data_IF_735719399216
#
_entry.id   IF_735719399216
#
_cell.length_a   1.000
_cell.length_b   1.000
_cell.length_c   1.000
_cell.angle_alpha   90.00
_cell.angle_beta   90.00
_cell.angle_gamma   90.00
#
_symmetry.space_group_name_H-M   'P 1'
#
loop_
_entity.id
_entity.type
_entity.pdbx_description
1 polymer ?
#
# COMPACT_ATOMS: atom_id res chain seq x y z
N UNK A 1 21.19 6.45 11.48
CA UNK A 1 21.02 6.61 10.20
C UNK A 1 20.93 8.34 10.69
N UNK A 2 19.52 8.81 11.12
CA UNK A 2 19.70 10.50 11.07
C UNK A 2 20.61 10.84 12.07
N UNK A 3 21.21 10.67 13.00
CA UNK A 3 22.52 11.11 14.30
C UNK A 3 23.54 10.84 13.26
N UNK A 4 24.07 9.89 12.57
CA UNK A 4 24.79 9.69 11.78
C UNK A 4 24.73 10.50 10.84
N UNK A 5 24.26 11.50 10.23
CA UNK A 5 23.84 12.39 9.27
C UNK A 5 23.72 13.95 10.00
N UNK A 6 23.72 14.10 11.41
CA UNK A 6 23.52 15.26 11.70
C UNK A 6 22.21 15.85 11.72
N UNK A 7 21.11 15.32 11.74
CA UNK A 7 19.93 15.62 11.60
C UNK A 7 19.50 15.26 13.22
N UNK A 8 18.51 15.68 13.44
CA UNK A 8 17.60 15.76 15.09
C UNK A 8 16.48 15.04 14.52
N UNK A 9 15.76 14.05 15.16
CA UNK A 9 14.59 13.42 14.81
C UNK A 9 13.90 14.43 16.11
N UNK A 10 12.99 15.00 15.49
CA UNK A 10 11.64 15.62 16.69
C UNK A 10 10.92 14.18 17.51
N UNK A 11 11.09 13.43 18.12
CA UNK A 11 10.58 12.36 18.44
C UNK A 11 9.35 12.23 19.58
N UNK A 12 9.07 13.49 19.92
CA UNK A 12 8.11 13.62 20.86
C UNK A 12 6.50 13.89 19.36
N UNK A 13 6.72 14.80 18.62
CA UNK A 13 5.95 14.96 17.51
C UNK A 13 5.49 13.80 16.62
N UNK A 14 6.80 12.52 16.51
CA UNK A 14 6.59 11.80 15.97
C UNK A 14 5.63 10.59 17.03
N UNK A 15 5.92 10.80 18.34
CA UNK A 15 5.69 10.09 19.05
C UNK A 15 4.11 10.16 18.91
N UNK A 16 3.60 11.68 19.20
CA UNK A 16 2.42 12.03 19.21
C UNK A 16 1.52 11.75 17.65
N UNK A 17 2.00 11.79 16.52
CA UNK A 17 1.31 11.23 15.25
C UNK A 17 1.58 9.27 15.35
N UNK A 18 2.07 8.87 15.55
CA UNK A 18 1.81 7.83 15.98
C UNK A 18 0.56 6.92 16.53
N UNK A 19 0.35 7.79 17.36
CA UNK A 19 -0.84 7.65 18.63
C UNK A 19 -2.11 8.24 18.09
N UNK A 20 -2.05 9.36 17.00
CA UNK A 20 -3.15 9.71 16.54
C UNK A 20 -3.45 8.53 15.21
N UNK A 21 -2.25 7.94 14.56
CA UNK A 21 -2.35 6.94 13.66
C UNK A 21 -3.08 5.80 14.54
N UNK A 22 -2.59 5.39 14.91
CA UNK A 22 -3.26 3.68 16.06
C UNK A 22 -4.59 4.39 16.58
N UNK A 23 -4.79 5.61 17.07
CA UNK A 23 -6.40 6.10 17.27
C UNK A 23 -7.10 5.72 16.18
N UNK A 24 -6.67 6.48 15.23
CA UNK A 24 -8.24 6.21 13.64
C UNK A 24 -7.29 5.07 13.04
N UNK A 25 -6.83 3.95 13.21
CA UNK A 25 -6.34 2.69 12.82
C UNK A 25 -7.76 1.93 13.99
N UNK A 26 -8.06 2.25 15.48
CA UNK A 26 -8.54 1.77 16.46
C UNK A 26 -10.21 2.10 16.19
N UNK A 27 -10.33 3.39 15.49
CA UNK A 27 -11.69 3.89 15.21
C UNK A 27 -12.19 3.53 13.90
N UNK A 28 -11.54 3.27 13.27
CA UNK A 28 -11.73 2.52 11.79
C UNK A 28 -11.91 1.16 11.78
N UNK A 29 -11.15 0.69 13.00
CA UNK A 29 -11.59 -1.02 13.19
C UNK A 29 -12.91 -1.29 14.65
N UNK A 30 -13.29 -0.39 14.86
CA UNK A 30 -14.59 -0.71 15.68
C UNK A 30 -15.74 -0.75 14.97
N UNK A 31 -15.43 -2.74 14.65
CA UNK A 31 -16.65 -3.27 14.16
C UNK A 31 -17.99 -2.97 15.28
N UNK A 32 -19.14 -2.44 14.73
CA UNK A 32 -20.42 -2.16 15.64
C UNK A 32 -20.69 -3.29 16.19
N UNK A 33 -20.64 -3.76 17.31
CA UNK A 33 -21.38 -4.69 18.15
C UNK A 33 -22.50 -4.05 18.25
N UNK A 34 -23.58 -4.81 17.63
CA UNK A 34 -24.82 -4.73 17.72
C UNK A 34 -25.31 -5.77 18.89
N UNK A 35 -25.85 -4.47 19.70
CA UNK A 35 -26.16 -5.36 21.28
C UNK A 35 -27.93 -6.00 21.42
N UNK A 36 -28.31 -7.20 21.61
CA UNK A 36 -29.68 -7.71 22.05
C UNK A 36 -30.42 -6.46 22.38
N UNK A 37 -30.08 -5.35 22.75
CA UNK A 37 -31.02 -4.14 23.74
C UNK A 37 -30.91 -3.53 22.04
N UNK A 38 -30.25 -3.31 21.04
CA UNK A 38 -30.54 -2.53 19.94
C UNK A 38 -32.17 -3.41 19.03
N UNK A 39 -32.07 -4.53 19.41
CA UNK A 39 -33.14 -5.50 18.36
C UNK A 39 -34.56 -5.36 19.64
N UNK A 40 -34.38 -5.30 20.83
CA UNK A 40 -35.42 -5.68 21.87
C UNK A 40 -36.22 -6.67 21.97
N UNK A 41 -35.42 -8.14 21.21
CA UNK A 41 -36.20 -9.55 21.37
C UNK A 41 -35.11 -10.52 21.01
N UNK A 42 -34.88 -11.19 21.68
CA UNK A 42 -33.98 -12.61 21.79
C UNK A 42 -34.53 -14.00 20.79
N UNK A 43 -34.83 -13.72 19.16
CA UNK A 43 -35.53 -14.60 18.56
C UNK A 43 -34.42 -15.84 17.63
N UNK A 44 -33.66 -16.70 18.47
CA UNK A 44 -32.38 -17.37 17.75
C UNK A 44 -33.23 -17.88 16.82
N UNK A 45 -31.89 -18.08 16.08
CA UNK A 45 -31.65 -18.69 13.96
C UNK A 45 -30.99 -19.91 14.02
N UNK A 46 -32.35 -21.08 13.74
CA UNK A 46 -31.30 -22.16 12.85
C UNK A 46 -30.49 -22.12 11.67
N UNK A 47 -29.22 -21.94 11.84
CA UNK A 47 -28.38 -22.39 10.66
C UNK A 47 -28.44 -23.40 10.03
N UNK A 48 -28.68 -23.11 8.56
CA UNK A 48 -29.02 -24.49 7.96
C UNK A 48 -28.08 -24.39 6.68
N UNK A 49 -27.23 -23.30 6.78
CA UNK A 49 -26.04 -22.98 5.36
C UNK A 49 -24.90 -23.79 5.10
N UNK A 50 -24.60 -24.70 6.16
CA UNK A 50 -23.54 -26.06 6.01
C UNK A 50 -23.85 -26.93 4.50
N UNK A 51 -25.27 -26.98 4.70
CA UNK A 51 -25.85 -28.28 3.29
C UNK A 51 -26.44 -27.73 2.69
N UNK A 52 -27.75 -26.32 2.59
CA UNK A 52 -28.27 -25.77 2.13
C UNK A 52 -28.09 -24.05 1.86
N UNK A 53 -28.15 -23.86 0.56
CA UNK A 53 -27.96 -22.53 -0.02
C UNK A 53 -29.05 -22.11 -0.23
N UNK A 54 -30.34 -22.84 -0.06
CA UNK A 54 -31.69 -21.79 -0.07
C UNK A 54 -32.38 -22.57 0.83
N UNK A 55 -33.61 -21.92 1.36
CA UNK A 55 -34.53 -22.71 2.78
C UNK A 55 -35.81 -21.65 2.36
N UNK A 56 -36.64 -22.25 2.71
CA UNK A 56 -38.07 -21.51 3.03
C UNK A 56 -38.01 -21.01 4.89
N UNK A 57 -38.39 -20.25 5.18
CA UNK A 57 -38.25 -19.45 6.58
C UNK A 57 -39.02 -18.60 6.72
N UNK A 58 -39.27 -18.42 7.94
CA UNK A 58 -40.55 -17.60 8.51
C UNK A 58 -40.07 -15.99 9.24
N UNK A 59 -40.28 -15.00 8.40
CA UNK A 59 -39.88 -13.89 9.27
C UNK A 59 -40.44 -14.04 10.84
N UNK A 60 -39.60 -13.85 12.03
CA UNK A 60 -39.46 -13.38 13.18
C UNK A 60 -40.05 -12.23 13.70
N UNK A 61 -39.38 -11.43 12.96
CA UNK A 61 -39.28 -9.63 13.18
C UNK A 61 -38.69 -8.71 12.05
N UNK A 62 -39.06 -7.60 12.09
CA UNK A 62 -38.32 -6.88 11.10
C UNK A 62 -37.98 -5.60 12.29
N UNK A 63 -36.40 -5.37 12.23
CA UNK A 63 -35.73 -4.30 12.94
C UNK A 63 -34.91 -3.37 12.27
N UNK A 64 -35.21 -1.81 12.75
CA UNK A 64 -34.66 -1.29 12.50
C UNK A 64 -33.69 -0.42 13.15
N UNK A 65 -32.19 -1.07 12.85
CA UNK A 65 -30.95 -0.63 13.58
C UNK A 65 -30.33 0.13 13.13
N UNK A 66 -30.37 1.44 13.80
CA UNK A 66 -29.68 2.84 13.32
C UNK A 66 -30.33 3.15 11.91
N UNK A 67 -30.06 3.12 11.06
CA UNK A 67 -30.40 3.48 9.49
C UNK A 67 -30.58 2.22 8.61
N UNK A 68 -30.65 1.33 9.14
CA UNK A 68 -30.51 -0.25 8.10
C UNK A 68 -31.55 -1.10 8.87
N UNK A 69 -32.57 -1.24 7.44
CA UNK A 69 -33.58 -2.11 7.72
C UNK A 69 -33.00 -3.59 7.69
N UNK A 70 -33.60 -4.52 9.19
CA UNK A 70 -33.14 -5.65 9.48
C UNK A 70 -34.10 -7.00 9.41
N UNK A 71 -34.24 -7.99 9.13
CA UNK A 71 -34.97 -8.88 8.86
C UNK A 71 -34.43 -9.91 9.93
N UNK A 72 -35.08 -10.82 11.17
CA UNK A 72 -34.73 -11.75 11.33
C UNK A 72 -35.39 -12.90 11.36
N UNK A 73 -34.78 -14.30 10.93
CA UNK A 73 -35.48 -15.30 10.57
C UNK A 73 -35.59 -16.66 11.46
N UNK A 74 -36.24 -17.80 11.38
CA UNK A 74 -36.38 -18.95 12.52
C UNK A 74 -35.44 -19.69 11.98
N UNK A 75 -35.04 -19.68 10.43
CA UNK A 75 -33.99 -20.10 10.09
C UNK A 75 -33.23 -19.92 9.01
N UNK A 76 -31.60 -19.78 9.00
CA UNK A 76 -31.16 -18.80 7.72
C UNK A 76 -30.16 -20.13 6.96
N UNK A 77 -30.27 -19.91 5.63
CA UNK A 77 -28.85 -20.67 4.91
C UNK A 77 -27.96 -19.26 4.78
N UNK A 78 -27.95 -18.35 5.29
CA UNK A 78 -26.64 -17.38 5.37
C UNK A 78 -26.34 -17.68 6.29
N UNK A 79 -24.66 -17.28 6.10
CA UNK A 79 -23.57 -17.56 7.21
C UNK A 79 -23.63 -16.08 8.23
N UNK A 80 -23.10 -15.64 8.82
CA UNK A 80 -23.78 -14.32 9.55
C UNK A 80 -22.01 -14.33 10.19
N UNK A 81 -21.21 -13.17 10.07
CA UNK A 81 -19.75 -12.69 10.13
C UNK A 81 -19.61 -13.35 11.51
N UNK A 82 -18.69 -14.01 11.58
CA UNK A 82 -18.08 -14.40 12.73
C UNK A 82 -16.73 -14.92 12.48
N UNK A 83 -15.99 -15.43 13.34
CA UNK A 83 -14.59 -15.92 13.37
C UNK A 83 -13.63 -15.47 12.23
N UNK A 84 -13.55 -14.41 11.58
CA UNK A 84 -12.76 -14.39 10.63
C UNK A 84 -13.69 -13.92 9.25
N UNK A 85 -14.36 -14.54 9.02
CA UNK A 85 -15.36 -14.74 7.85
C UNK A 85 -16.22 -13.44 8.20
N UNK A 86 -16.74 -13.49 6.85
CA UNK A 86 -17.54 -11.90 6.39
C UNK A 86 -18.95 -12.90 6.58
N UNK A 87 -19.86 -11.70 6.33
CA UNK A 87 -21.23 -12.26 6.41
C UNK A 87 -22.22 -12.39 5.23
N UNK A 88 -23.21 -13.43 4.57
CA UNK A 88 -23.28 -13.38 3.96
C UNK A 88 -24.07 -12.60 3.19
N UNK A 89 -24.65 -12.20 1.78
CA UNK A 89 -25.28 -11.49 0.84
C UNK A 89 -26.40 -12.45 0.33
N UNK A 90 -27.70 -12.29 0.23
CA UNK A 90 -28.63 -13.22 0.04
C UNK A 90 -29.85 -11.92 -1.04
N UNK A 91 -30.92 -12.77 -1.71
CA UNK A 91 -31.86 -12.96 -1.88
C UNK A 91 -32.82 -13.12 -1.80
N UNK A 92 -34.04 -12.63 -1.20
CA UNK A 92 -35.54 -13.12 -0.37
C UNK A 92 -36.70 -13.05 -1.47
N UNK A 93 -37.38 -14.18 -1.29
CA UNK A 93 -38.40 -13.51 -2.42
C UNK A 93 -39.71 -14.26 -1.20
N UNK A 94 -40.83 -13.21 -2.04
CA UNK A 94 -42.32 -13.60 -1.64
C UNK A 94 -43.24 -12.70 -2.69
N UNK A 95 -44.45 -13.73 -3.20
CA UNK A 95 -45.10 -13.46 -3.94
C UNK A 95 -44.86 -12.63 -5.44
N UNK A 96 -43.19 -13.21 -5.92
CA UNK A 96 -42.85 -12.41 -6.83
C UNK A 96 -42.12 -11.13 -6.42
N UNK A 97 -42.23 -10.37 -5.33
CA UNK A 97 -41.24 -9.32 -5.31
C UNK A 97 -39.87 -10.31 -4.35
N UNK A 98 -39.04 -9.45 -4.63
CA UNK A 98 -37.45 -9.05 -4.03
C UNK A 98 -37.41 -8.51 -2.64
N UNK A 99 -36.12 -8.62 -2.52
CA UNK A 99 -35.22 -8.19 -1.16
C UNK A 99 -33.70 -9.05 -1.33
N UNK A 100 -32.94 -7.59 -1.46
CA UNK A 100 -31.74 -7.93 -1.41
C UNK A 100 -31.12 -7.56 0.23
N UNK A 101 -30.41 -8.76 0.64
CA UNK A 101 -30.28 -8.77 1.79
C UNK A 101 -28.41 -8.44 1.20
N UNK A 102 -27.68 -7.44 1.68
CA UNK A 102 -26.62 -7.35 1.74
C UNK A 102 -25.27 -7.74 2.50
N UNK A 103 -25.56 -7.99 3.69
CA UNK A 103 -25.30 -8.31 4.83
C UNK A 103 -25.35 -9.45 5.93
N UNK A 104 -25.19 -10.32 6.35
CA UNK A 104 -25.04 -10.69 7.46
C UNK A 104 -24.84 -10.98 8.88
N UNK A 105 -25.01 -10.00 9.83
CA UNK A 105 -24.57 -10.07 10.96
C UNK A 105 -25.17 -11.05 12.14
N UNK A 106 -24.40 -11.03 13.36
CA UNK A 106 -25.14 -11.65 14.50
C UNK A 106 -25.02 -11.11 15.72
N UNK A 107 -26.07 -11.17 16.39
CA UNK A 107 -26.30 -10.81 18.15
C UNK A 107 -26.47 -12.16 18.54
N UNK A 108 -25.85 -12.60 19.87
CA UNK A 108 -26.19 -13.48 20.61
C UNK A 108 -26.39 -14.89 19.70
N UNK A 109 -27.48 -15.41 19.86
CA UNK A 109 -27.99 -16.53 18.76
C UNK A 109 -28.93 -15.89 17.87
N UNK A 110 -29.41 -14.60 17.39
CA UNK A 110 -30.55 -13.82 16.44
C UNK A 110 -29.11 -13.48 15.23
N UNK A 111 -29.84 -13.44 14.30
CA UNK A 111 -28.80 -13.37 12.75
C UNK A 111 -29.88 -12.77 11.67
N UNK A 112 -29.32 -11.38 11.95
CA UNK A 112 -29.88 -10.15 11.36
C UNK A 112 -29.19 -10.17 10.11
N UNK A 113 -30.69 -9.99 9.04
CA UNK A 113 -29.92 -9.80 7.45
C UNK A 113 -30.59 -8.55 7.07
N UNK A 114 -29.46 -7.56 6.78
CA UNK A 114 -29.86 -6.25 6.33
C UNK A 114 -30.16 -6.13 4.76
N UNK A 115 -31.16 -5.76 5.14
CA UNK A 115 -31.68 -5.04 3.53
C UNK A 115 -31.22 -4.16 2.67
N UNK A 116 -31.13 -4.45 1.74
CA UNK A 116 -31.18 -3.21 0.82
C UNK A 116 -32.03 -2.51 0.53
N UNK A 117 -31.86 -1.12 1.27
CA UNK A 117 -33.53 -0.03 1.69
C UNK A 117 -34.17 -0.04 2.70
N UNK A 118 -35.36 0.44 2.50
CA UNK A 118 -36.05 0.78 3.99
C UNK A 118 -37.54 -0.58 3.97
N UNK A 119 -37.76 -0.86 2.78
CA UNK A 119 -38.80 -2.26 2.66
C UNK A 119 -38.20 -3.69 3.00
N UNK A 120 -39.24 -3.79 3.42
CA UNK A 120 -39.29 -5.44 4.06
C UNK A 120 -40.44 -6.34 4.16
N UNK A 121 -40.35 -7.67 3.69
CA UNK A 121 -41.75 -8.22 4.23
C UNK A 121 -42.25 -8.69 5.59
N UNK A 122 -43.55 -8.62 5.57
CA UNK A 122 -44.24 -8.58 7.09
C UNK A 122 -43.59 -9.54 7.94
N UNK A 123 -43.41 -9.23 9.30
CA UNK A 123 -43.58 -10.38 10.39
C UNK A 123 -44.73 -11.33 10.03
N UNK A 124 -43.99 -12.72 10.18
CA UNK A 124 -45.24 -13.38 9.62
C UNK A 124 -45.04 -14.36 8.45
N UNK A 125 -44.44 -13.57 7.79
CA UNK A 125 -44.37 -14.02 6.42
C UNK A 125 -43.83 -15.36 5.91
N UNK A 126 -43.79 -16.13 5.18
CA UNK A 126 -43.21 -17.04 5.11
C UNK A 126 -42.36 -16.30 3.60
N UNK A 127 -41.11 -16.60 3.58
CA UNK A 127 -40.70 -16.17 2.55
C UNK A 127 -39.67 -17.44 2.09
N UNK A 128 -38.84 -17.22 0.50
CA UNK A 128 -37.78 -18.17 0.21
C UNK A 128 -36.63 -16.68 0.38
N UNK A 129 -35.50 -17.69 1.06
CA UNK A 129 -34.51 -17.15 1.13
C UNK A 129 -33.15 -17.75 0.27
N UNK A 130 -32.04 -17.31 -0.63
CA UNK A 130 -31.52 -17.89 -1.44
C UNK A 130 -30.01 -17.21 -1.39
N UNK A 131 -29.43 -17.95 -0.89
CA UNK A 131 -27.59 -17.18 -0.56
C UNK A 131 -27.19 -17.09 -1.81
N UNK A 132 -26.44 -16.01 -2.32
CA UNK A 132 -25.63 -15.49 -3.32
C UNK A 132 -24.21 -16.45 -4.04
N UNK A 133 -24.67 -17.39 -4.00
CA UNK A 133 -24.00 -18.62 -4.34
C UNK A 133 -22.49 -18.29 -4.93
N UNK A 134 -21.76 -17.34 -5.91
CA UNK A 134 -20.95 -16.97 -6.59
C UNK A 134 -19.91 -16.33 -5.44
N UNK A 135 -20.79 -15.74 -4.17
CA UNK A 135 -20.06 -14.75 -3.41
C UNK A 135 -19.67 -15.76 -2.30
N UNK A 136 -20.57 -17.12 -1.63
CA UNK A 136 -20.19 -17.89 -0.88
C UNK A 136 -19.29 -18.98 -1.70
N UNK A 137 -19.13 -19.62 -2.49
CA UNK A 137 -18.30 -20.10 -3.52
C UNK A 137 -17.06 -19.60 -2.77
N UNK A 138 -16.53 -18.40 -3.04
CA UNK A 138 -15.26 -17.65 -3.21
C UNK A 138 -14.79 -17.57 -1.80
N UNK A 139 -15.92 -17.13 -0.83
CA UNK A 139 -15.60 -17.28 0.54
C UNK A 139 -15.13 -18.74 0.67
N UNK A 140 -15.76 -19.78 0.70
CA UNK A 140 -15.62 -20.96 1.15
C UNK A 140 -14.40 -21.43 0.64
N UNK A 141 -13.62 -21.04 -0.71
CA UNK A 141 -12.08 -21.18 -1.31
C UNK A 141 -11.25 -20.84 -0.23
N UNK A 142 -11.54 -19.40 -0.10
CA UNK A 142 -10.45 -18.65 0.95
C UNK A 142 -10.40 -18.75 2.29
N UNK A 143 -11.54 -19.22 2.53
CA UNK A 143 -12.06 -19.64 4.38
C UNK A 143 -10.83 -21.15 4.13
N UNK A 144 -11.36 -22.08 3.04
CA UNK A 144 -10.68 -23.18 3.25
C UNK A 144 -9.03 -23.34 2.97
N UNK A 145 -8.84 -22.52 1.89
CA UNK A 145 -6.82 -22.38 1.68
C UNK A 145 -6.33 -21.88 2.94
N UNK A 146 -6.75 -20.85 3.94
CA UNK A 146 -6.60 -20.19 5.60
C UNK A 146 -6.01 -21.09 5.99
N UNK A 147 -6.84 -22.62 6.32
CA UNK A 147 -6.47 -23.63 6.96
C UNK A 147 -5.21 -24.44 6.73
N UNK A 148 -5.63 -24.76 5.01
CA UNK A 148 -4.13 -24.88 4.25
C UNK A 148 -3.05 -24.56 4.38
N UNK A 149 -2.92 -23.32 4.49
CA UNK A 149 -2.13 -21.79 4.62
C UNK A 149 -1.05 -22.29 5.93
N UNK A 150 -1.72 -22.43 6.87
CA UNK A 150 -1.79 -21.91 8.36
C UNK A 150 -0.55 -23.22 8.89
N UNK A 151 -1.45 -24.76 8.22
CA UNK A 151 -0.72 -26.28 7.96
C UNK A 151 0.66 -25.92 7.48
N UNK A 152 0.50 -25.48 5.71
CA UNK A 152 2.11 -25.23 5.26
C UNK A 152 2.80 -24.28 6.09
N UNK A 153 2.51 -23.36 6.67
CA UNK A 153 3.50 -22.37 7.59
C UNK A 153 4.02 -23.31 9.12
N UNK A 154 3.22 -24.30 9.38
CA UNK A 154 3.56 -25.06 10.13
C UNK A 154 4.95 -25.99 9.65
N UNK A 155 5.06 -26.23 8.24
CA UNK A 155 5.71 -27.28 7.81
C UNK A 155 7.05 -26.61 7.07
N UNK A 156 6.76 -25.32 6.62
CA UNK A 156 7.92 -24.51 5.90
C UNK A 156 8.57 -23.45 6.84
N UNK A 157 7.84 -23.08 8.27
CA UNK A 157 8.21 -21.93 9.06
C UNK A 157 9.07 -22.69 10.12
N UNK A 158 7.59 -22.80 11.20
CA UNK A 158 7.95 -23.16 12.69
C UNK A 158 6.37 -23.85 12.90
N UNK A 159 6.46 -25.27 13.54
CA UNK A 159 5.16 -25.71 14.15
C UNK A 159 4.57 -24.79 15.36
N UNK A 160 5.29 -23.54 15.76
CA UNK A 160 5.16 -22.74 16.47
C UNK A 160 4.47 -21.78 16.04
N UNK A 161 4.53 -21.32 14.71
CA UNK A 161 3.56 -20.20 14.41
C UNK A 161 1.94 -20.64 13.93
N UNK A 162 1.40 -19.44 14.69
CA UNK A 162 0.17 -19.45 15.65
C UNK A 162 -0.46 -18.73 15.08
N UNK A 163 -1.71 -18.62 14.73
CA UNK A 163 -2.51 -17.48 13.99
C UNK A 163 -2.83 -16.77 15.37
N UNK A 164 -2.47 -15.23 14.88
CA UNK A 164 -2.94 -13.81 15.58
C UNK A 164 -4.31 -13.56 15.26
N UNK A 165 -4.91 -13.36 13.74
CA UNK A 165 -5.91 -13.15 13.30
C UNK A 165 -5.96 -13.84 11.67
N UNK A 166 -7.17 -13.32 11.14
CA UNK A 166 -7.60 -13.88 9.83
C UNK A 166 -8.83 -13.47 9.59
N UNK A 167 -8.72 -12.73 8.17
CA UNK A 167 -9.65 -12.10 7.58
C UNK A 167 -10.27 -12.64 6.29
N UNK A 168 -11.13 -13.45 6.17
CA UNK A 168 -11.71 -14.07 4.78
C UNK A 168 -12.60 -13.31 3.96
N UNK A 169 -12.75 -12.79 2.39
CA UNK A 169 -14.20 -11.94 2.28
C UNK A 169 -13.90 -12.87 0.76
N UNK A 170 -14.76 -12.22 -0.11
CA UNK A 170 -15.05 -13.21 -1.69
C UNK A 170 -13.91 -12.73 -2.56
N UNK A 171 -13.25 -11.85 -1.98
CA UNK A 171 -11.93 -11.06 -3.11
C UNK A 171 -10.49 -11.37 -2.81
N UNK A 172 -10.12 -11.94 -1.38
CA UNK A 172 -9.09 -12.27 -0.48
C UNK A 172 -8.95 -12.78 0.71
N UNK A 173 -7.95 -13.26 1.39
CA UNK A 173 -8.05 -13.84 2.56
C UNK A 173 -6.80 -12.46 3.06
N UNK A 174 -6.49 -12.68 4.19
CA UNK A 174 -5.65 -12.29 5.64
C UNK A 174 -5.16 -12.96 6.44
N UNK A 175 -3.70 -13.62 6.77
CA UNK A 175 -4.01 -14.57 7.96
C UNK A 175 -2.31 -13.57 8.62
N UNK A 176 -2.93 -13.62 9.80
CA UNK A 176 -2.03 -12.83 10.80
C UNK A 176 -1.41 -13.96 11.98
N UNK A 177 0.00 -13.77 11.62
CA UNK A 177 1.13 -15.07 12.43
C UNK A 177 2.28 -14.21 13.22
N UNK A 178 2.44 -15.06 14.65
CA UNK A 178 3.38 -14.24 15.26
C UNK A 178 4.57 -15.11 14.21
N UNK A 179 5.75 -14.18 14.28
CA UNK A 179 6.78 -14.73 13.53
C UNK A 179 7.68 -13.67 13.03
N UNK A 180 9.20 -13.89 12.49
CA UNK A 180 10.14 -13.14 11.86
C UNK A 180 9.47 -12.68 10.06
N UNK A 181 10.12 -11.81 9.52
CA UNK A 181 10.17 -12.12 8.03
C UNK A 181 10.48 -12.76 7.39
N UNK A 182 9.07 -13.72 6.16
CA UNK A 182 9.53 -15.00 5.30
C UNK A 182 10.30 -14.33 4.44
N UNK A 183 11.36 -15.11 3.79
CA UNK A 183 12.33 -15.12 3.09
C UNK A 183 11.33 -15.27 1.63
N UNK A 184 11.87 -14.37 0.18
CA UNK A 184 10.96 -14.92 -0.44
C UNK A 184 11.28 -16.50 -0.90
N UNK A 185 12.21 -17.65 -0.49
CA UNK A 185 12.38 -18.88 -0.96
C UNK A 185 11.06 -19.39 0.15
N UNK A 186 11.26 -18.88 1.31
CA UNK A 186 9.79 -19.50 2.07
C UNK A 186 8.61 -19.24 1.50
N UNK A 187 8.52 -17.91 1.02
CA UNK A 187 7.11 -17.67 0.09
C UNK A 187 6.87 -18.43 -0.48
N UNK A 188 7.48 -18.70 -1.61
CA UNK A 188 7.63 -19.70 -2.78
C UNK A 188 7.16 -21.09 -2.15
N UNK A 189 8.06 -21.98 -1.45
CA UNK A 189 7.73 -23.11 -0.81
C UNK A 189 6.42 -23.54 0.13
N UNK A 190 6.00 -22.19 0.45
CA UNK A 190 4.40 -21.89 1.09
C UNK A 190 3.62 -22.06 -0.25
N UNK A 191 3.45 -21.22 -1.21
CA UNK A 191 2.59 -21.05 -2.24
C UNK A 191 2.60 -22.41 -3.30
N UNK A 192 3.79 -23.14 -3.25
CA UNK A 192 4.02 -24.61 -3.76
C UNK A 192 3.18 -25.28 -3.20
N UNK A 193 3.47 -25.72 -1.93
CA UNK A 193 3.03 -26.96 -0.86
C UNK A 193 1.52 -26.61 -0.64
N UNK A 194 1.17 -25.42 -0.45
CA UNK A 194 -0.43 -25.33 -0.75
C UNK A 194 -1.12 -25.66 -1.83
N UNK A 195 -0.65 -24.94 -3.19
CA UNK A 195 -1.28 -25.45 -4.25
C UNK A 195 -0.94 -26.88 -4.80
N UNK A 196 -0.22 -27.97 -3.91
CA UNK A 196 0.26 -29.28 -4.19
C UNK A 196 -0.99 -29.67 -3.60
N UNK A 197 -1.23 -29.70 -2.14
CA UNK A 197 -2.52 -30.23 -1.52
C UNK A 197 -3.75 -29.67 -1.88
N UNK A 198 -3.85 -28.69 -2.77
CA UNK A 198 -5.24 -28.46 -3.52
C UNK A 198 -5.23 -29.34 -4.28
N UNK A 199 -3.97 -29.66 -5.43
CA UNK A 199 -3.89 -30.75 -6.46
C UNK A 199 -4.26 -32.04 -6.26
N UNK A 200 -4.40 -32.33 -4.86
CA UNK A 200 -4.22 -33.52 -4.17
C UNK A 200 -6.50 -33.61 -4.20
N UNK A 201 -6.45 -33.19 -3.96
CA UNK A 201 -8.02 -33.04 -4.26
C UNK A 201 -8.64 -33.85 -2.79
N UNK A 202 -8.09 -33.62 -1.97
CA UNK A 202 -8.67 -34.44 -0.16
C UNK A 202 -9.72 -34.01 0.17
N UNK A 203 -10.12 -34.22 0.92
CA UNK A 203 -11.64 -33.96 1.22
C UNK A 203 -12.10 -33.09 2.44
N UNK A 204 -12.43 -32.12 2.42
CA UNK A 204 -12.84 -31.34 3.74
C UNK A 204 -14.12 -32.12 4.22
N UNK A 205 -14.03 -32.05 5.76
CA UNK A 205 -15.17 -32.80 6.06
C UNK A 205 -15.34 -32.05 7.79
N UNK A 206 -16.09 -32.31 8.27
CA UNK A 206 -16.57 -31.64 9.37
C UNK A 206 -17.37 -32.38 10.62
N UNK A 207 -16.81 -32.17 11.77
CA UNK A 207 -18.19 -32.87 13.30
C UNK A 207 -17.63 -31.91 14.01
N UNK A 208 -19.22 -32.34 14.49
CA UNK A 208 -19.80 -31.98 16.04
C UNK A 208 -19.25 -32.57 16.77
N UNK A 209 -18.49 -32.47 17.82
CA UNK A 209 -18.16 -32.94 18.93
C UNK A 209 -17.84 -32.37 20.27
N UNK A 210 -17.76 -33.08 21.62
CA UNK A 210 -17.78 -32.08 22.82
C UNK A 210 -16.52 -31.85 22.85
N UNK A 211 -16.21 -30.32 23.41
CA UNK A 211 -15.29 -30.12 23.31
C UNK A 211 -13.79 -30.90 24.54
N UNK A 212 -14.70 -31.18 25.63
CA UNK A 212 -13.53 -32.13 26.58
C UNK A 212 -13.04 -32.98 25.81
N UNK A 213 -13.74 -33.41 24.21
CA UNK A 213 -13.20 -34.79 23.71
C UNK A 213 -11.95 -34.22 22.93
N UNK A 214 -11.76 -33.04 22.52
CA UNK A 214 -10.29 -32.50 21.91
C UNK A 214 -9.43 -31.42 22.57
N UNK A 215 -10.12 -31.21 24.17
CA UNK A 215 -9.26 -29.95 24.39
C UNK A 215 -7.52 -30.62 24.83
N UNK A 216 -6.84 -29.65 24.01
CA UNK A 216 -5.48 -29.78 24.50
C UNK A 216 -4.78 -31.32 23.52
N UNK A 217 -5.99 -31.01 22.17
CA UNK A 217 -4.87 -32.50 21.62
C UNK A 217 -4.42 -31.49 20.45
N UNK A 218 -2.93 -31.51 20.33
CA UNK A 218 -1.99 -30.74 19.45
C UNK A 218 -1.98 -30.73 17.88
N UNK A 219 -2.82 -31.77 17.48
CA UNK A 219 -2.96 -32.02 16.22
C UNK A 219 -4.95 -31.43 15.67
N UNK A 220 -4.91 -30.83 16.76
CA UNK A 220 -6.21 -29.88 16.55
C UNK A 220 -5.94 -28.58 16.91
N UNK A 221 -6.23 -27.51 16.05
CA UNK A 221 -5.72 -26.22 15.97
C UNK A 221 -6.85 -25.09 16.62
N UNK A 222 -6.76 -24.84 18.21
CA UNK A 222 -7.76 -24.03 19.09
C UNK A 222 -7.18 -22.94 19.21
N UNK A 223 -8.14 -21.31 18.83
CA UNK A 223 -7.25 -20.03 18.34
C UNK A 223 -7.99 -19.27 19.93
N UNK A 224 -9.22 -19.67 20.45
CA UNK A 224 -9.72 -18.92 21.00
C UNK A 224 -10.06 -19.21 22.81
N UNK A 225 -9.31 -19.89 23.00
CA UNK A 225 -8.83 -20.64 24.72
C UNK A 225 -10.04 -20.93 25.16
N UNK A 226 -10.90 -20.15 26.25
CA UNK A 226 -12.09 -20.31 26.94
C UNK A 226 -13.23 -19.79 26.58
N UNK A 227 -13.51 -19.70 25.09
CA UNK A 227 -14.24 -19.09 24.76
C UNK A 227 -15.49 -19.95 23.93
N UNK A 228 -14.91 -21.54 23.96
CA UNK A 228 -15.47 -22.62 23.38
C UNK A 228 -16.91 -22.74 24.28
N UNK A 229 -17.78 -23.19 23.66
CA UNK A 229 -18.63 -24.05 24.45
C UNK A 229 -18.62 -25.16 24.43
N UNK A 230 -19.77 -26.10 24.98
CA UNK A 230 -19.29 -27.82 25.08
C UNK A 230 -19.54 -28.43 24.57
N UNK A 231 -19.89 -28.03 22.92
CA UNK A 231 -20.02 -28.84 21.80
C UNK A 231 -19.40 -27.80 21.06
N UNK A 232 -18.14 -27.99 20.12
CA UNK A 232 -17.31 -27.61 19.00
C UNK A 232 -17.20 -27.98 17.43
N UNK A 233 -17.06 -27.72 16.73
CA UNK A 233 -16.84 -27.70 15.37
C UNK A 233 -15.85 -28.08 15.08
N UNK A 234 -15.25 -29.20 14.67
CA UNK A 234 -13.98 -29.60 13.78
C UNK A 234 -14.25 -29.83 12.46
N UNK A 235 -13.26 -28.96 12.03
CA UNK A 235 -13.20 -28.88 10.16
C UNK A 235 -11.57 -29.71 10.06
N UNK A 236 -12.05 -30.68 9.31
CA UNK A 236 -10.44 -31.41 9.09
C UNK A 236 -10.60 -31.45 7.40
N UNK A 237 -9.01 -31.60 6.99
CA UNK A 237 -8.54 -32.12 5.62
C UNK A 237 -7.65 -33.06 5.38
N UNK A 238 -8.53 -33.59 4.66
CA UNK A 238 -8.31 -35.14 4.45
C UNK A 238 -8.18 -36.21 5.44
N UNK A 239 -7.68 -37.26 5.52
CA UNK A 239 -8.32 -38.69 6.74
C UNK A 239 -9.30 -38.88 6.65
N UNK A 240 -9.83 -39.78 7.31
CA UNK A 240 -11.17 -40.34 7.38
C UNK A 240 -12.63 -39.85 7.92
N UNK A 241 -13.31 -39.19 7.16
CA UNK A 241 -14.74 -38.49 7.72
C UNK A 241 -15.00 -38.67 9.10
N UNK A 242 -15.33 -38.04 9.98
CA UNK A 242 -15.84 -38.04 11.41
C UNK A 242 -14.56 -39.14 12.05
N UNK A 243 -13.44 -39.60 11.58
CA UNK A 243 -12.65 -40.04 12.46
C UNK A 243 -11.37 -38.98 13.04
N UNK A 244 -11.16 -37.55 13.06
CA UNK A 244 -10.39 -36.64 13.29
C UNK A 244 -9.05 -37.45 13.20
N UNK A 245 -8.38 -37.39 11.81
CA UNK A 245 -7.31 -37.91 11.63
C UNK A 245 -6.99 -37.28 10.19
N UNK A 246 -7.60 -36.25 9.95
CA UNK A 246 -6.99 -35.08 9.13
C UNK A 246 -5.64 -34.77 9.20
N UNK A 247 -4.93 -34.57 7.78
CA UNK A 247 -3.41 -33.41 7.99
C UNK A 247 -3.74 -32.16 8.25
N UNK A 248 -4.61 -31.45 8.49
CA UNK A 248 -5.16 -30.46 8.96
C UNK A 248 -6.60 -30.29 10.17
N UNK A 249 -6.13 -29.89 10.81
CA UNK A 249 -8.00 -29.95 11.45
C UNK A 249 -7.55 -28.61 12.67
N UNK A 250 -8.58 -28.35 12.38
CA UNK A 250 -8.98 -27.00 13.32
C UNK A 250 -10.85 -26.93 14.08
N UNK A 251 -10.72 -26.22 15.24
CA UNK A 251 -11.55 -25.55 15.52
C UNK A 251 -12.23 -24.96 14.50
N UNK A 252 -13.42 -24.53 14.11
CA UNK A 252 -14.01 -23.32 13.11
C UNK A 252 -15.47 -24.16 13.08
N UNK A 253 -16.05 -22.84 12.38
CA UNK A 253 -17.59 -22.26 12.42
C UNK A 253 -17.83 -22.04 11.09
N UNK A 254 -16.77 -21.61 10.37
CA UNK A 254 -17.02 -21.31 8.62
C UNK A 254 -17.53 -22.31 7.85
N UNK A 255 -17.78 -21.73 7.05
CA UNK A 255 -18.06 -22.24 5.54
C UNK A 255 -16.66 -22.72 4.88
N UNK A 256 -16.81 -24.12 4.51
CA UNK A 256 -15.67 -24.60 3.42
C UNK A 256 -16.63 -25.46 1.99
N UNK A 257 -15.64 -25.44 1.33
CA UNK A 257 -15.18 -26.22 -0.29
C UNK A 257 -15.33 -27.68 0.72
N UNK A 258 -15.73 -28.88 0.01
CA UNK A 258 -16.24 -30.25 0.00
C UNK A 258 -14.46 -30.84 0.03
N UNK A 259 -13.81 -30.33 -1.28
CA UNK A 259 -12.66 -30.74 -1.56
C UNK A 259 -11.60 -29.82 -2.27
N UNK A 260 -10.35 -30.25 -1.66
CA UNK A 260 -9.39 -28.52 -1.59
C UNK A 260 -9.05 -28.88 -3.53
N UNK A 261 -9.38 -29.20 -4.47
CA UNK A 261 -9.72 -29.33 -5.40
C UNK A 261 -10.50 -28.06 -5.96
N UNK A 262 -11.64 -27.74 -5.16
CA UNK A 262 -12.27 -26.98 -5.15
C UNK A 262 -11.90 -25.19 -4.99
N UNK A 263 -10.70 -25.53 -4.49
CA UNK A 263 -10.29 -23.75 -3.96
C UNK A 263 -9.83 -23.42 -5.51
N UNK A 264 -9.04 -24.35 -6.20
CA UNK A 264 -8.06 -23.62 -7.51
C UNK A 264 -6.92 -23.37 -6.74
N UNK A 265 -6.28 -22.34 -8.29
CA UNK A 265 -5.08 -21.50 -7.75
C UNK A 265 -5.23 -20.87 -6.59
N UNK A 266 -3.94 -21.02 -5.79
CA UNK A 266 -3.58 -20.13 -4.67
C UNK A 266 -3.00 -19.37 -4.73
N UNK A 267 -2.31 -17.92 -4.27
CA UNK A 267 -1.05 -17.27 -4.67
C UNK A 267 -1.05 -16.25 -3.29
N UNK A 268 -0.06 -16.02 -2.96
CA UNK A 268 0.16 -14.91 -1.98
C UNK A 268 0.41 -13.98 -2.36
N UNK A 269 -0.43 -12.72 -2.42
CA UNK A 269 -0.04 -11.08 -2.57
C UNK A 269 1.16 -10.72 -2.34
N UNK A 270 1.13 -10.80 -1.09
CA UNK A 270 2.23 -9.98 -0.29
C UNK A 270 2.37 -10.17 1.13
N UNK A 271 3.63 -10.22 2.07
CA UNK A 271 3.54 -10.71 3.74
C UNK A 271 4.43 -9.36 4.08
N UNK A 272 4.08 -8.79 4.96
CA UNK A 272 4.17 -7.46 5.69
C UNK A 272 4.41 -7.14 7.54
N UNK A 273 4.78 -6.72 8.16
CA UNK A 273 4.71 -6.65 9.39
C UNK A 273 3.36 -5.73 10.02
N UNK A 274 2.55 -6.06 10.48
CA UNK A 274 1.26 -5.33 11.24
C UNK A 274 1.53 -4.86 12.50
N UNK A 275 2.25 -5.92 13.38
CA UNK A 275 2.94 -5.18 14.59
C UNK A 275 4.41 -5.68 15.03
N UNK A 276 4.55 -5.41 16.15
CA UNK A 276 5.83 -6.06 16.93
C UNK A 276 5.97 -7.81 16.93
N UNK A 277 6.37 -8.61 16.29
CA UNK A 277 6.22 -10.29 16.48
C UNK A 277 5.30 -10.46 15.46
N UNK A 278 4.22 -9.81 14.63
CA UNK A 278 2.77 -10.62 14.24
C UNK A 278 3.02 -9.90 12.28
N UNK A 279 3.16 -10.86 11.59
CA UNK A 279 3.42 -10.65 10.21
C UNK A 279 1.88 -10.80 9.75
N UNK A 280 1.57 -10.56 8.28
CA UNK A 280 0.50 -10.94 7.95
C UNK A 280 1.27 -11.25 6.39
N UNK A 281 0.11 -12.28 5.77
CA UNK A 281 0.22 -12.66 4.27
C UNK A 281 -0.85 -12.44 4.08
N UNK A 282 -0.86 -11.98 2.46
CA UNK A 282 -2.17 -11.61 2.10
C UNK A 282 -2.49 -12.39 0.49
N UNK A 283 -3.39 -13.15 0.58
CA UNK A 283 -3.27 -14.27 -0.55
C UNK A 283 -4.53 -14.41 -1.10
N UNK A 284 -4.92 -14.81 -1.84
CA UNK A 284 -5.86 -14.73 -3.14
C UNK A 284 -6.16 -16.46 -3.70
N UNK A 285 -7.19 -16.73 -4.02
CA UNK A 285 -7.96 -17.84 -4.73
C UNK A 285 -8.92 -18.18 -5.86
N UNK A 286 -8.76 -19.55 -6.05
CA UNK A 286 -9.74 -19.68 -7.32
C UNK A 286 -9.97 -18.69 -8.11
N UNK A 287 -10.73 -17.82 -8.25
CA UNK A 287 -11.26 -17.00 -9.88
C UNK A 287 -10.04 -15.77 -9.13
N UNK A 288 -10.17 -15.22 -8.12
CA UNK A 288 -9.20 -14.06 -7.63
C UNK A 288 -7.82 -14.02 -8.20
N UNK A 289 -7.17 -15.12 -8.22
CA UNK A 289 -6.10 -16.01 -8.50
C UNK A 289 -5.88 -15.48 -10.07
N UNK A 290 -6.96 -16.38 -10.52
CA UNK A 290 -6.71 -16.32 -12.42
C UNK A 290 -6.79 -14.71 -12.66
N UNK A 291 -7.63 -13.81 -11.82
CA UNK A 291 -7.93 -12.68 -12.52
C UNK A 291 -6.54 -11.53 -12.38
N UNK A 292 -5.79 -12.24 -11.35
CA UNK A 292 -4.54 -11.32 -11.11
C UNK A 292 -3.73 -11.93 -11.86
N UNK A 293 -3.43 -13.26 -12.15
CA UNK A 293 -2.43 -13.40 -13.14
C UNK A 293 -2.50 -13.05 -14.21
N UNK A 294 -3.64 -12.87 -15.17
CA UNK A 294 -4.14 -12.38 -15.91
C UNK A 294 -3.99 -11.21 -16.27
N UNK A 295 -4.02 -9.92 -15.13
CA UNK A 295 -4.15 -8.85 -14.89
C UNK A 295 -2.16 -8.61 -15.38
N UNK A 296 -1.26 -9.11 -14.39
CA UNK A 296 -0.10 -9.21 -14.50
C UNK A 296 0.27 -9.85 -15.68
N UNK A 297 -0.17 -11.20 -16.52
CA UNK A 297 0.37 -11.18 -17.99
C UNK A 297 0.23 -10.03 -18.97
N UNK A 298 -1.30 -9.05 -18.94
CA UNK A 298 -1.60 -8.02 -19.65
C UNK A 298 -0.64 -7.32 -19.45
N UNK A 299 -0.15 -6.50 -18.32
CA UNK A 299 0.89 -5.25 -17.65
C UNK A 299 2.39 -6.15 -18.63
N UNK A 300 2.44 -7.28 -18.13
CA UNK A 300 3.78 -7.75 -19.11
C UNK A 300 4.11 -7.42 -20.63
N UNK A 301 2.74 -8.21 -21.24
CA UNK A 301 2.57 -8.13 -22.24
C UNK A 301 2.52 -5.92 -23.18
N UNK A 302 1.70 -5.68 -22.35
CA UNK A 302 1.73 -4.14 -22.66
C UNK A 302 3.12 -3.47 -22.32
N UNK A 303 4.16 -4.33 -21.30
CA UNK A 303 5.38 -3.13 -21.54
C UNK A 303 6.37 -3.82 -22.32
N UNK A 304 6.18 -5.30 -22.91
CA UNK A 304 6.80 -5.87 -24.31
C UNK A 304 6.72 -5.52 -25.22
N UNK A 305 4.91 -4.99 -25.55
CA UNK A 305 4.78 -4.23 -26.77
C UNK A 305 5.57 -2.66 -27.17
N UNK A 306 5.33 -1.63 -25.66
CA UNK A 306 5.90 -0.51 -25.47
C UNK A 306 7.32 -0.34 -25.44
N UNK A 307 8.47 -1.40 -25.09
CA UNK A 307 9.63 -1.78 -25.54
C UNK A 307 9.94 -2.48 -27.00
N UNK A 308 8.95 -2.74 -28.26
CA UNK A 308 9.27 -3.65 -28.88
C UNK A 308 10.33 -4.43 -28.79
N UNK A 309 9.60 -5.71 -27.59
CA UNK A 309 10.69 -6.63 -27.18
C UNK A 309 9.32 -7.50 -26.97
N UNK A 310 10.00 -8.81 -26.90
CA UNK A 310 9.58 -10.20 -26.12
C UNK A 310 9.75 -10.05 -24.67
N UNK A 311 8.54 -10.49 -24.11
CA UNK A 311 8.26 -10.92 -22.84
C UNK A 311 9.31 -11.41 -22.20
N UNK A 312 10.05 -12.30 -22.67
CA UNK A 312 11.38 -13.09 -22.27
C UNK A 312 12.68 -12.13 -22.01
N UNK A 313 12.58 -11.72 -22.79
CA UNK A 313 13.83 -10.15 -22.84
C UNK A 313 13.32 -8.85 -22.10
N UNK A 314 12.43 -8.29 -21.23
CA UNK A 314 12.08 -7.37 -20.94
C UNK A 314 13.07 -7.33 -20.16
N UNK A 315 13.51 -8.17 -19.30
CA UNK A 315 14.55 -7.75 -18.23
C UNK A 315 15.68 -7.15 -18.96
N UNK A 316 16.18 -7.72 -19.89
CA UNK A 316 17.41 -7.57 -20.46
C UNK A 316 17.28 -6.16 -21.31
N UNK A 317 16.44 -5.91 -21.73
CA UNK A 317 15.81 -4.93 -22.26
C UNK A 317 16.01 -3.13 -21.22
N UNK A 318 15.25 -3.89 -20.46
CA UNK A 318 15.30 -2.48 -19.20
C UNK A 318 16.87 -2.24 -18.78
N UNK A 319 17.67 -3.28 -18.83
CA UNK A 319 19.04 -2.94 -18.19
C UNK A 319 19.63 -2.17 -19.43
N UNK A 320 19.66 -2.45 -20.54
CA UNK A 320 19.91 -1.63 -21.78
C UNK A 320 19.42 -0.14 -21.65
N UNK A 321 18.57 0.09 -21.54
CA UNK A 321 17.66 1.36 -21.84
C UNK A 321 18.02 2.25 -20.24
N UNK A 322 18.12 1.59 -19.37
CA UNK A 322 19.72 2.13 -18.06
C UNK A 322 20.62 2.42 -18.62
N UNK A 323 21.33 1.79 -18.97
CA UNK A 323 22.80 2.13 -19.85
C UNK A 323 22.68 3.23 -20.40
N UNK A 324 21.85 3.14 -21.23
CA UNK A 324 21.81 4.21 -22.27
C UNK A 324 21.48 5.23 -21.80
N UNK A 325 20.85 5.78 -21.08
CA UNK A 325 20.06 7.07 -20.04
C UNK A 325 21.51 7.27 -19.61
N UNK A 326 22.09 6.32 -19.01
CA UNK A 326 22.82 7.19 -18.08
C UNK A 326 24.24 7.07 -19.06
N UNK A 327 24.33 6.41 -20.07
CA UNK A 327 25.74 7.54 -21.27
C UNK A 327 25.03 8.21 -21.23
N UNK A 328 24.20 8.71 -22.45
CA UNK A 328 23.22 9.78 -22.63
C UNK A 328 23.17 11.20 -21.86
N UNK A 329 23.00 10.96 -20.07
CA UNK A 329 23.34 12.33 -19.75
C UNK A 329 25.11 12.07 -19.12
N UNK A 330 25.87 11.20 -18.98
CA UNK A 330 27.12 11.48 -18.93
C UNK A 330 27.55 12.19 -20.32
N UNK A 331 26.89 12.26 -21.91
CA UNK A 331 27.39 12.91 -22.78
C UNK A 331 26.90 14.19 -22.80
N UNK A 332 25.91 14.41 -22.22
CA UNK A 332 24.92 15.71 -22.17
C UNK A 332 25.78 16.59 -21.18
N UNK A 333 26.43 15.81 -20.05
CA UNK A 333 27.11 16.76 -19.30
C UNK A 333 28.38 17.47 -19.96
N UNK A 334 29.33 16.62 -20.49
CA UNK A 334 30.18 16.91 -21.26
C UNK A 334 30.08 17.79 -22.12
N UNK A 335 29.21 17.83 -23.03
CA UNK A 335 28.56 18.97 -24.10
C UNK A 335 28.29 19.96 -23.08
N UNK A 336 27.47 19.93 -22.14
CA UNK A 336 27.20 21.30 -21.84
C UNK A 336 28.79 21.74 -20.50
N UNK A 337 29.51 20.99 -20.41
CA UNK A 337 30.71 21.75 -19.65
C UNK A 337 31.55 22.49 -20.93
N UNK A 338 31.65 21.42 -21.73
CA UNK A 338 32.57 22.16 -23.16
C UNK A 338 31.88 23.72 -23.69
N UNK A 339 30.31 23.54 -23.85
CA UNK A 339 29.37 25.07 -24.04
C UNK A 339 29.74 25.82 -23.06
N UNK A 340 29.88 25.71 -22.17
CA UNK A 340 30.22 26.53 -20.68
C UNK A 340 31.36 26.98 -20.72
N UNK A 341 32.65 26.49 -21.23
CA UNK A 341 33.79 26.91 -21.21
C UNK A 341 34.25 27.46 -22.16
N UNK A 342 33.31 27.06 -23.71
CA UNK A 342 33.66 27.99 -24.92
C UNK A 342 33.02 29.30 -24.54
N UNK A 343 31.41 29.45 -23.72
CA UNK A 343 31.42 30.64 -23.35
C UNK A 343 31.97 31.16 -22.15
N UNK A 344 32.73 30.55 -21.58
CA UNK A 344 33.31 31.55 -19.95
C UNK A 344 34.32 31.99 -20.91
N UNK A 345 35.17 31.60 -21.98
CA UNK A 345 36.77 31.91 -23.19
C UNK A 345 36.35 32.91 -23.71
N UNK A 346 35.50 33.61 -24.26
CA UNK A 346 34.11 34.70 -25.25
C UNK A 346 33.82 35.60 -24.05
N UNK A 347 33.79 34.86 -23.12
CA UNK A 347 33.13 36.34 -21.97
C UNK A 347 34.40 37.03 -21.07
N UNK A 348 35.24 35.96 -21.05
CA UNK A 348 36.77 36.30 -20.45
C UNK A 348 37.67 37.32 -20.93
N UNK A 349 37.44 37.02 -23.02
CA UNK A 349 38.32 37.83 -23.95
C UNK A 349 37.25 39.11 -23.76
N UNK A 350 36.23 39.75 -23.25
CA UNK A 350 35.46 40.77 -23.29
C UNK A 350 36.18 41.66 -22.10
N UNK A 351 36.77 40.95 -21.02
CA UNK A 351 36.86 41.88 -19.77
C UNK A 351 37.34 43.59 -20.06
N UNK A 352 36.73 43.96 -19.46
CA UNK A 352 37.03 45.39 -19.79
C UNK A 352 38.81 45.97 -18.80
N UNK A 353 39.51 46.42 -18.22
CA UNK A 353 40.48 46.94 -17.56
C UNK A 353 39.81 48.08 -17.30
N UNK A 354 39.97 48.62 -15.48
CA UNK A 354 39.32 49.70 -15.09
C UNK A 354 40.47 49.66 -13.52
N UNK A 355 41.43 50.51 -13.53
CA UNK A 355 42.41 50.77 -12.51
C UNK A 355 43.06 49.40 -11.99
N UNK A 356 43.48 48.91 -13.32
CA UNK A 356 44.05 47.49 -13.05
C UNK A 356 43.39 45.89 -12.46
N UNK A 357 42.32 46.35 -12.52
CA UNK A 357 41.09 45.28 -12.41
C UNK A 357 40.37 44.83 -13.60
N UNK A 358 40.38 43.52 -14.30
CA UNK A 358 39.44 43.31 -15.39
C UNK A 358 38.33 42.80 -14.96
N UNK A 359 37.19 44.08 -15.82
CA UNK A 359 35.61 43.18 -15.46
C UNK A 359 35.20 42.63 -16.70
N UNK A 360 33.97 41.69 -16.39
CA UNK A 360 33.19 41.38 -16.93
C UNK A 360 32.10 40.79 -16.58
N UNK A 361 30.95 42.32 -17.06
CA UNK A 361 29.99 42.34 -16.57
C UNK A 361 28.91 41.90 -17.70
N UNK A 362 27.83 40.97 -17.42
CA UNK A 362 27.14 40.63 -18.87
C UNK A 362 25.48 39.63 -18.07
N UNK A 363 24.74 39.84 -18.64
CA UNK A 363 23.67 39.07 -18.94
C UNK A 363 24.01 37.87 -19.85
N UNK A 364 23.89 36.59 -19.35
CA UNK A 364 23.80 35.21 -20.16
C UNK A 364 22.77 35.01 -20.15
N UNK A 365 22.70 33.19 -20.97
CA UNK A 365 21.62 32.55 -20.73
C UNK A 365 22.14 31.36 -19.75
N UNK A 366 21.60 30.59 -19.30
CA UNK A 366 21.69 29.73 -18.69
C UNK A 366 20.52 28.50 -17.95
N UNK A 367 20.81 27.44 -17.97
CA UNK A 367 19.50 26.54 -17.63
C UNK A 367 19.10 26.90 -16.14
N UNK A 368 20.16 26.66 -15.36
CA UNK A 368 19.80 26.53 -14.14
C UNK A 368 20.57 27.80 -13.24
N UNK A 369 20.10 28.39 -11.79
CA UNK A 369 20.78 28.93 -11.10
C UNK A 369 21.98 28.70 -10.75
N UNK A 370 22.83 27.02 -10.98
CA UNK A 370 23.71 26.71 -10.48
C UNK A 370 24.53 26.65 -11.47
N UNK A 371 24.42 26.60 -12.47
CA UNK A 371 25.09 26.21 -14.04
C UNK A 371 25.36 28.08 -14.27
N UNK A 372 24.73 28.82 -13.59
CA UNK A 372 25.24 30.67 -13.70
C UNK A 372 26.04 30.61 -12.62
N UNK A 373 26.12 30.03 -11.64
CA UNK A 373 27.47 30.02 -10.74
C UNK A 373 28.44 29.68 -10.99
N UNK A 374 28.05 28.33 -11.85
CA UNK A 374 29.49 27.55 -12.06
C UNK A 374 30.31 28.55 -13.48
N UNK A 375 29.79 28.78 -14.54
CA UNK A 375 29.73 29.82 -15.08
C UNK A 375 30.89 30.89 -14.44
N UNK A 376 29.87 31.52 -14.00
CA UNK A 376 31.06 32.68 -13.31
C UNK A 376 32.33 32.36 -12.31
N UNK A 377 32.43 31.48 -11.81
CA UNK A 377 33.46 30.46 -10.91
C UNK A 377 34.50 30.40 -12.56
N UNK A 378 34.30 29.92 -14.00
CA UNK A 378 35.13 29.47 -15.01
C UNK A 378 35.44 30.52 -15.48
N UNK A 379 34.71 31.78 -15.99
CA UNK A 379 34.88 33.36 -16.09
C UNK A 379 35.90 33.41 -15.13
N UNK A 380 35.66 33.59 -13.71
CA UNK A 380 36.93 34.28 -13.08
C UNK A 380 38.38 33.84 -12.78
N UNK A 381 38.19 32.23 -13.09
CA UNK A 381 39.24 31.76 -13.15
C UNK A 381 40.22 31.81 -14.70
N UNK A 382 39.41 32.14 -15.58
CA UNK A 382 40.22 32.36 -17.11
C UNK A 382 40.64 33.83 -17.16
N UNK A 383 40.27 34.83 -15.82
CA UNK A 383 40.58 36.01 -16.01
C UNK A 383 41.62 36.40 -15.31
N UNK A 384 41.51 35.65 -14.02
CA UNK A 384 42.60 35.63 -13.23
C UNK A 384 42.47 36.36 -11.86
N UNK A 385 43.33 36.70 -11.35
CA UNK A 385 43.74 37.26 -9.93
C UNK A 385 42.91 38.73 -9.68
N UNK A 386 43.03 39.47 -10.68
CA UNK A 386 42.37 40.87 -11.13
C UNK A 386 41.08 40.99 -11.34
N UNK A 387 40.18 39.39 -11.54
CA UNK A 387 38.72 39.50 -11.86
C UNK A 387 38.13 40.21 -10.92
N UNK A 388 36.57 40.95 -11.45
CA UNK A 388 35.42 41.31 -11.26
C UNK A 388 34.16 40.69 -12.21
N UNK A 389 33.80 39.25 -11.68
CA UNK A 389 32.94 39.05 -12.73
C UNK A 389 31.52 39.32 -12.50
N UNK A 390 30.48 39.62 -12.95
CA UNK A 390 29.33 40.19 -12.72
C UNK A 390 28.37 39.56 -13.68
N UNK A 391 27.91 37.81 -13.26
CA UNK A 391 26.64 37.15 -14.55
C UNK A 391 25.07 37.64 -13.71
N UNK A 392 24.61 37.60 -14.78
CA UNK A 392 22.78 37.77 -14.47
C UNK A 392 22.10 36.73 -15.84
N UNK A 393 21.37 35.55 -15.24
CA UNK A 393 20.38 35.12 -15.82
C UNK A 393 18.67 35.53 -15.30
N UNK A 394 18.09 35.09 -16.39
CA UNK A 394 16.42 35.14 -16.30
C UNK A 394 16.05 33.58 -16.20
N UNK A 395 15.39 33.28 -14.87
CA UNK A 395 14.47 32.16 -15.04
C UNK A 395 13.21 32.12 -15.18
N UNK A 396 12.25 32.49 -16.31
CA UNK A 396 10.79 33.04 -16.08
C UNK A 396 10.66 33.66 -15.46
N UNK A 397 10.36 33.99 -14.56
CA UNK A 397 9.75 35.95 -13.49
C UNK A 397 10.80 35.70 -12.78
N UNK A 398 11.71 35.29 -12.58
CA UNK A 398 13.37 35.93 -11.72
C UNK A 398 14.50 36.03 -12.38
N UNK A 399 15.28 36.71 -11.66
CA UNK A 399 16.43 36.83 -11.87
C UNK A 399 17.63 36.51 -11.35
N UNK A 400 18.63 35.68 -11.48
CA UNK A 400 19.44 35.15 -10.35
C UNK A 400 21.20 35.88 -11.00
N UNK A 401 21.67 36.27 -9.61
CA UNK A 401 22.69 37.47 -10.01
C UNK A 401 24.06 36.37 -9.57
N UNK A 402 25.11 36.32 -10.06
CA UNK A 402 26.72 35.53 -9.86
C UNK A 402 27.58 36.82 -9.09
N UNK A 403 28.41 37.07 -8.46
CA UNK A 403 29.55 37.70 -8.61
C UNK A 403 30.71 36.90 -8.30
N UNK A 404 32.18 37.03 -9.03
CA UNK A 404 33.01 36.55 -8.36
C UNK A 404 34.36 37.56 -8.73
N UNK A 405 35.10 37.25 -7.46
CA UNK A 405 36.20 38.15 -7.53
C UNK A 405 37.32 37.72 -7.26
N UNK A 406 38.64 38.18 -7.89
CA UNK A 406 39.59 36.85 -8.19
C UNK A 406 40.53 37.61 -6.71
N UNK A 407 41.49 37.32 -6.17
CA UNK A 407 42.19 37.16 -5.37
C UNK A 407 42.73 38.86 -4.81
N UNK A 408 43.63 39.19 -6.16
CA UNK A 408 43.88 40.68 -5.94
C UNK A 408 42.32 41.75 -6.31
N UNK A 409 41.90 41.38 -6.65
CA UNK A 409 40.42 42.12 -6.71
C UNK A 409 39.73 42.10 -5.28
N UNK A 410 39.94 41.58 -4.72
CA UNK A 410 39.40 41.06 -3.33
C UNK A 410 40.34 42.08 -2.55
N UNK A 411 41.54 42.38 -2.22
CA UNK A 411 42.64 43.11 -1.84
C UNK A 411 42.61 44.58 -1.92
N UNK A 412 41.97 44.82 -3.10
CA UNK A 412 41.47 45.96 -4.06
C UNK A 412 40.04 46.55 -3.31
N UNK A 413 39.92 45.58 -2.28
CA UNK A 413 38.23 46.29 -1.89
C UNK A 413 37.35 45.74 -2.24
N UNK A 414 37.25 44.94 -3.80
CA UNK A 414 36.07 44.60 -4.19
C UNK A 414 35.47 43.11 -3.61
N UNK A 415 34.27 43.26 -2.87
CA UNK A 415 33.81 42.31 -2.29
C UNK A 415 32.63 41.36 -2.90
N UNK A 416 32.22 40.22 -3.62
CA UNK A 416 31.63 39.93 -4.39
C UNK A 416 30.22 39.92 -3.30
N UNK A 417 29.58 39.83 -2.04
CA UNK A 417 28.86 39.83 -1.37
C UNK A 417 28.20 40.89 -1.39
N UNK A 418 29.03 42.53 -1.21
CA UNK A 418 28.00 43.44 -1.34
C UNK A 418 28.46 43.70 -2.73
N UNK A 419 28.54 43.70 -3.71
CA UNK A 419 28.16 43.37 -5.21
C UNK A 419 26.77 42.96 -5.71
N UNK A 420 26.77 41.68 -4.92
CA UNK A 420 25.40 40.90 -5.12
C UNK A 420 24.12 41.39 -4.15
N UNK A 421 24.29 42.05 -3.03
CA UNK A 421 23.58 42.85 -2.41
C UNK A 421 23.05 44.09 -2.80
N UNK A 422 23.66 45.07 -3.34
CA UNK A 422 23.53 46.22 -4.00
C UNK A 422 22.94 45.77 -5.41
N UNK A 423 23.33 44.90 -5.73
CA UNK A 423 22.52 44.93 -7.23
C UNK A 423 21.42 44.35 -7.26
N UNK A 424 21.28 43.23 -6.57
CA UNK A 424 20.03 42.35 -5.88
C UNK A 424 19.02 43.52 -5.04
N UNK A 425 19.43 44.61 -4.76
CA UNK A 425 18.18 45.29 -4.07
C UNK A 425 17.89 46.04 -4.89
N UNK A 426 18.39 46.10 -6.51
CA UNK A 426 17.75 46.97 -7.44
C UNK A 426 16.64 45.93 -8.22
N UNK A 427 16.93 44.70 -7.89
CA UNK A 427 16.34 43.61 -8.45
C UNK A 427 14.55 43.20 -7.82
N UNK A 428 14.90 43.99 -6.50
CA UNK A 428 13.75 43.65 -5.25
C UNK A 428 13.95 42.25 -4.75
N UNK A 429 14.92 41.98 -4.25
CA UNK A 429 15.16 40.53 -3.95
C UNK A 429 16.32 40.91 -3.04
N UNK A 430 17.02 40.07 -2.43
CA UNK A 430 18.23 39.57 -1.25
C UNK A 430 19.31 38.50 -2.07
N UNK A 431 20.83 39.41 -1.65
CA UNK A 431 21.82 37.77 -2.26
C UNK A 431 22.82 38.49 -1.35
N UNK A 432 24.13 37.61 -1.09
CA UNK A 432 25.16 37.91 -0.50
C UNK A 432 25.93 36.62 -0.65
N UNK A 433 27.04 36.55 0.44
CA UNK A 433 28.14 35.50 0.21
C UNK A 433 29.29 36.12 0.55
N UNK A 434 30.53 34.83 0.33
CA UNK A 434 31.47 35.59 0.63
C UNK A 434 32.31 36.60 -0.19
N UNK A 435 33.75 37.47 0.55
CA UNK A 435 34.33 38.14 -0.48
C UNK A 435 34.77 37.51 -2.04
N UNK A 436 35.05 36.40 -2.16
CA UNK A 436 35.52 35.99 -3.35
C UNK A 436 33.99 35.51 -4.43
N UNK A 437 33.19 35.41 -3.71
CA UNK A 437 32.08 34.21 -4.36
C UNK A 437 30.22 34.60 -3.78
N UNK A 438 29.95 35.31 -4.67
CA UNK A 438 28.31 35.11 -3.99
C UNK A 438 27.10 35.19 -5.39
N UNK A 439 26.05 35.03 -4.16
CA UNK A 439 24.94 34.89 -5.33
C UNK A 439 23.67 35.47 -5.01
N UNK A 440 22.88 35.26 -5.66
CA UNK A 440 21.54 36.32 -5.19
C UNK A 440 20.25 36.29 -5.86
N UNK A 441 19.56 36.70 -6.33
CA UNK A 441 18.49 37.07 -7.03
C UNK A 441 17.14 38.07 -6.56
N UNK A 442 16.46 38.26 -7.64
CA UNK A 442 15.14 39.11 -7.55
C UNK A 442 13.95 38.53 -8.66
N UNK A 443 12.84 39.61 -8.51
CA UNK A 443 11.48 38.88 -9.18
C UNK A 443 11.68 40.29 -10.46
N UNK A 444 12.18 41.60 -10.27
CA UNK A 444 12.38 42.24 -11.36
C UNK A 444 12.88 42.43 -12.97
N UNK A 445 12.49 41.84 -13.48
CA UNK A 445 13.69 41.19 -14.85
C UNK A 445 13.50 42.26 -15.19
N UNK A 446 12.93 43.37 -15.52
CA UNK A 446 13.08 44.50 -16.54
C UNK A 446 14.07 45.80 -15.54
N UNK A 447 14.78 45.38 -14.50
CA UNK A 447 16.18 45.97 -14.10
C UNK A 447 17.32 45.37 -14.08
N UNK A 448 17.25 44.39 -15.00
CA UNK A 448 18.55 43.71 -15.24
C UNK A 448 19.75 44.39 -15.44
N UNK A 449 19.11 45.46 -16.56
CA UNK A 449 20.47 46.01 -17.05
C UNK A 449 20.78 47.05 -16.01
N UNK A 450 20.24 47.80 -15.24
CA UNK A 450 20.29 48.48 -14.42
C UNK A 450 21.10 48.52 -13.50
N UNK A 451 20.97 46.99 -12.44
CA UNK A 451 21.72 45.84 -11.48
C UNK A 451 22.96 46.00 -12.07
N UNK A 452 22.85 45.69 -13.11
CA UNK A 452 24.45 45.21 -13.67
C UNK A 452 25.45 46.30 -14.26
N UNK A 453 24.94 47.48 -14.59
CA UNK A 453 24.98 49.05 -14.63
C UNK A 453 26.08 49.62 -13.60
N UNK A 454 25.18 49.06 -12.28
CA UNK A 454 25.54 49.76 -11.59
C UNK A 454 26.77 48.87 -10.94
N UNK A 455 27.48 47.87 -10.95
CA UNK A 455 28.46 47.11 -10.51
C UNK A 455 29.44 48.11 -11.72
N UNK A 456 29.40 48.68 -12.34
CA UNK A 456 30.58 49.37 -13.69
C UNK A 456 30.92 50.45 -13.16
#
# INVERSE_FOLDING_TARGET
>A
MARERGLTVDGAGFEKLMEEQRNRARAAQKKEIITLSDIGSDHPTAFVGYDALATQAKVAQVAKIKDRTAIILDKSPCYAEMGGQVGDAAIITLGGRQWRVTDTQKSGQTWLHFLDGEDAPEAGATIEIAVDQARRDAIQRHHTVTHILHWALHEVVSKEASQKGSAVDPTKLTFDFNGQALTPGQLADIEKLVNERILANDAVTWSEVAYASVKGRPDIMQFFGDKYGDSVRVVQVGGKAASLNGWSMELCAGTHVRHTGEIGLFRIVGENAIAAGVRRIEAVAGLASFERAKAEAELLKSLAASTNTPVTDLAKRLEQIMEQSAALEKKLKVYRDKESSQLADALAAKASDRAGLKYVISQVSAETPNDLRDLGAKVAGKVGPTAVVVLAAVFGDKVSLVANCGADAVKAGKAAGKIVTDACGKLGGKGGGKPDAAMGGGTDVSKVAEALGSVA
#
